data_IF_009165125125
#
_entry.id   IF_009165125125
#
_cell.length_a   1.000
_cell.length_b   1.000
_cell.length_c   1.000
_cell.angle_alpha   90.00
_cell.angle_beta   90.00
_cell.angle_gamma   90.00
#
_symmetry.space_group_name_H-M   'P 1'
#
loop_
_entity.id
_entity.type
_entity.pdbx_description
1 polymer ?
#
# COMPACT_ATOMS: atom_id res chain seq x y z
N UNK A 1 -5.83 3.72 -14.31
CA UNK A 1 -6.33 4.87 -15.70
C UNK A 1 -5.17 6.05 -14.95
N UNK A 2 -6.10 6.32 -14.12
CA UNK A 2 -5.59 8.11 -13.64
C UNK A 2 -4.03 8.01 -13.31
N UNK A 3 -3.46 7.38 -12.99
CA UNK A 3 -2.06 7.47 -12.33
C UNK A 3 -0.98 6.76 -13.94
N UNK A 4 -1.68 6.36 -14.71
CA UNK A 4 -1.09 6.45 -15.94
C UNK A 4 -1.45 7.44 -16.90
N UNK A 5 -2.20 8.31 -16.94
CA UNK A 5 -2.75 9.65 -17.60
C UNK A 5 -1.95 10.56 -16.89
N UNK A 6 -2.18 10.80 -15.30
CA UNK A 6 -2.14 11.85 -14.69
C UNK A 6 -0.01 11.90 -14.37
N UNK A 7 0.74 10.08 -14.80
CA UNK A 7 2.26 10.46 -14.51
C UNK A 7 2.39 9.87 -15.96
N UNK A 8 2.77 10.78 -16.85
CA UNK A 8 3.29 10.04 -18.31
C UNK A 8 5.02 9.58 -18.32
N UNK A 9 5.48 10.29 -17.29
CA UNK A 9 7.11 10.46 -17.32
C UNK A 9 7.39 8.53 -17.05
N UNK A 10 6.76 8.27 -15.28
CA UNK A 10 6.45 7.15 -15.37
C UNK A 10 6.67 5.69 -16.67
N UNK A 11 5.57 5.82 -17.26
CA UNK A 11 4.89 4.86 -18.50
C UNK A 11 6.26 4.90 -18.98
N UNK A 12 6.99 6.38 -19.91
CA UNK A 12 8.59 7.03 -20.47
C UNK A 12 9.50 5.93 -20.13
N UNK A 13 10.18 6.10 -18.45
CA UNK A 13 10.76 5.22 -17.63
C UNK A 13 10.48 3.64 -17.95
N UNK A 14 9.64 3.19 -18.20
CA UNK A 14 9.03 1.82 -18.13
C UNK A 14 9.59 1.69 -19.35
N UNK A 15 9.01 1.73 -20.31
CA UNK A 15 9.05 1.57 -21.64
C UNK A 15 10.46 1.85 -22.03
N UNK A 16 11.64 2.95 -21.66
CA UNK A 16 12.57 2.82 -22.36
C UNK A 16 13.29 1.89 -21.41
N UNK A 17 12.82 1.07 -20.51
CA UNK A 17 13.54 -0.55 -19.73
C UNK A 17 13.12 -1.61 -20.67
N UNK A 18 12.17 -1.16 -21.43
CA UNK A 18 11.45 -2.88 -22.32
C UNK A 18 10.26 -3.25 -21.81
N UNK A 19 9.86 -2.64 -20.99
CA UNK A 19 8.54 -2.92 -19.98
C UNK A 19 6.80 -2.46 -21.11
N UNK A 20 6.21 -3.83 -21.32
CA UNK A 20 5.16 -2.96 -21.87
C UNK A 20 4.05 -2.57 -20.31
N UNK A 21 3.43 -1.54 -20.69
CA UNK A 21 2.51 -0.75 -19.67
C UNK A 21 1.20 -0.47 -20.39
N UNK A 22 0.33 -1.66 -19.45
CA UNK A 22 -1.47 -1.17 -19.90
C UNK A 22 -2.16 -0.61 -18.78
N UNK A 23 -3.01 0.18 -19.06
CA UNK A 23 -3.79 0.98 -18.11
C UNK A 23 -5.32 -0.01 -17.26
N UNK A 24 -5.15 -0.12 -15.93
CA UNK A 24 -6.01 -1.28 -15.76
C UNK A 24 -7.35 -0.55 -14.86
N UNK A 25 -8.93 -0.75 -15.43
CA UNK A 25 -9.05 -1.51 -15.63
C UNK A 25 -8.82 -1.64 -17.24
N UNK A 26 -8.25 -3.04 -17.99
CA UNK A 26 -8.43 -2.84 -19.65
C UNK A 26 -9.36 -4.01 -20.33
N UNK A 27 -9.56 -3.75 -21.91
CA UNK A 27 -9.93 -4.73 -22.42
C UNK A 27 -8.99 -6.00 -23.14
N UNK A 28 -7.54 -6.17 -22.47
CA UNK A 28 -6.97 -6.95 -22.78
C UNK A 28 -7.14 -8.07 -21.86
N UNK A 29 -7.92 -8.16 -20.78
CA UNK A 29 -8.57 -9.10 -19.56
C UNK A 29 -9.72 -9.44 -19.66
N UNK A 30 -10.26 -10.33 -19.58
CA UNK A 30 -11.58 -11.15 -19.28
C UNK A 30 -11.85 -10.39 -18.04
N UNK A 31 -10.70 -10.21 -17.04
CA UNK A 31 -11.27 -9.89 -15.79
C UNK A 31 -11.59 -8.13 -15.84
N UNK A 32 -10.49 -7.44 -16.31
CA UNK A 32 -10.93 -6.15 -16.86
C UNK A 32 -11.92 -5.72 -17.71
N UNK A 33 -12.47 -6.64 -18.57
CA UNK A 33 -13.75 -6.43 -19.20
C UNK A 33 -14.90 -6.24 -18.10
N UNK A 34 -14.80 -7.80 -17.40
CA UNK A 34 -16.18 -7.67 -15.94
C UNK A 34 -16.25 -6.61 -15.75
N UNK A 35 -14.61 -5.85 -14.68
CA UNK A 35 -14.49 -5.52 -14.15
C UNK A 35 -15.47 -3.55 -14.87
N UNK A 36 -15.07 -3.48 -16.39
CA UNK A 36 -15.51 -2.16 -16.51
C UNK A 36 -17.18 -2.48 -17.25
N UNK A 37 -17.81 -3.83 -17.30
CA UNK A 37 -19.16 -4.01 -17.59
C UNK A 37 -19.79 -3.60 -16.15
N UNK A 38 -19.32 -4.41 -14.63
CA UNK A 38 -20.12 -3.84 -13.87
C UNK A 38 -19.97 -2.83 -13.19
N UNK A 39 -18.67 -1.88 -13.49
CA UNK A 39 -18.84 -0.23 -13.32
C UNK A 39 -18.42 0.48 -14.54
N UNK A 40 -18.67 0.62 -14.95
CA UNK A 40 -19.21 1.42 -16.12
C UNK A 40 -18.23 3.15 -15.72
N UNK A 41 -17.23 3.53 -16.41
CA UNK A 41 -16.42 4.66 -15.94
C UNK A 41 -15.69 4.71 -14.84
N UNK A 42 -14.96 3.35 -14.27
CA UNK A 42 -14.42 3.35 -13.40
C UNK A 42 -13.42 3.72 -13.61
N UNK A 43 -12.48 3.94 -12.67
CA UNK A 43 -10.49 4.34 -13.20
C UNK A 43 -9.74 3.65 -12.47
N UNK A 44 -10.53 2.08 -11.83
CA UNK A 44 -9.96 1.12 -11.15
C UNK A 44 -9.07 1.38 -10.21
N UNK A 45 -8.93 0.22 -9.21
CA UNK A 45 -7.96 0.70 -8.14
C UNK A 45 -7.05 -0.34 -8.47
N UNK A 46 -5.94 -0.44 -7.31
CA UNK A 46 -4.56 -1.53 -7.39
C UNK A 46 -5.32 -2.92 -6.97
N UNK A 47 -6.74 -2.93 -6.69
CA UNK A 47 -7.46 -4.47 -6.70
C UNK A 47 -7.49 -4.90 -7.76
N UNK A 48 -8.39 -4.06 -8.81
CA UNK A 48 -8.68 -4.03 -10.47
C UNK A 48 -6.96 -5.00 -10.89
N UNK A 49 -5.97 -4.18 -10.80
CA UNK A 49 -4.92 -4.08 -11.43
C UNK A 49 -4.31 -5.11 -11.25
N UNK A 50 -4.76 -5.90 -9.75
CA UNK A 50 -3.98 -7.37 -9.29
C UNK A 50 -4.85 -8.26 -10.17
N UNK A 51 -5.82 -7.92 -9.95
CA UNK A 51 -6.56 -9.06 -11.06
C UNK A 51 -6.29 -9.28 -11.88
N UNK A 52 -5.96 -8.25 -12.92
CA UNK A 52 -5.40 -8.15 -14.31
C UNK A 52 -3.96 -8.89 -14.59
N UNK A 53 -3.43 -8.57 -13.64
CA UNK A 53 -1.88 -9.46 -13.41
C UNK A 53 -1.61 -10.66 -13.57
N UNK A 54 -2.47 -11.10 -12.24
CA UNK A 54 -3.44 -12.73 -12.20
C UNK A 54 -3.55 -13.02 -13.03
N UNK A 55 -4.67 -12.76 -13.45
CA UNK A 55 -4.77 -13.45 -14.91
C UNK A 55 -4.20 -13.68 -15.84
N UNK A 56 -3.21 -12.58 -16.27
CA UNK A 56 -2.22 -12.65 -17.20
C UNK A 56 -0.92 -13.67 -17.29
N UNK A 57 -0.58 -13.27 -15.59
CA UNK A 57 0.24 -14.88 -15.34
C UNK A 57 -0.30 -15.97 -15.27
N UNK A 58 -1.26 -16.39 -14.91
CA UNK A 58 -1.92 -17.40 -14.92
C UNK A 58 -2.45 -18.16 -16.17
N UNK A 59 -2.79 -17.55 -17.33
CA UNK A 59 -2.62 -17.57 -19.07
C UNK A 59 -1.98 -17.75 -19.51
N UNK A 60 -1.34 -16.97 -19.92
CA UNK A 60 0.65 -17.03 -20.87
C UNK A 60 1.56 -17.56 -20.06
N UNK A 61 2.08 -18.37 -20.83
CA UNK A 61 2.96 -19.44 -20.66
C UNK A 61 4.35 -18.20 -20.42
N UNK A 62 5.08 -18.90 -19.49
CA UNK A 62 6.38 -17.59 -18.93
C UNK A 62 6.27 -17.12 -18.10
N UNK A 63 5.46 -16.33 -18.12
CA UNK A 63 4.53 -14.70 -17.23
C UNK A 63 4.66 -15.61 -15.76
N UNK A 64 5.49 -14.52 -14.58
CA UNK A 64 4.97 -14.66 -13.33
C UNK A 64 4.48 -13.43 -12.76
N UNK A 65 3.63 -13.59 -12.00
CA UNK A 65 3.07 -12.13 -10.65
C UNK A 65 4.20 -12.29 -10.20
N UNK A 66 4.32 -10.80 -9.85
CA UNK A 66 5.62 -10.07 -8.80
C UNK A 66 4.21 -9.26 -7.68
N UNK A 67 3.52 -9.50 -6.59
CA UNK A 67 3.50 -8.85 -5.48
C UNK A 67 3.62 -7.62 -5.45
N UNK A 68 3.46 -6.56 -5.13
CA UNK A 68 3.80 -5.55 -4.09
C UNK A 68 3.70 -5.59 -2.59
N UNK A 69 3.16 -4.90 -2.54
CA UNK A 69 2.92 -4.03 -0.83
C UNK A 69 2.42 -4.86 0.65
N UNK A 70 1.32 -6.06 0.25
CA UNK A 70 0.54 -6.33 1.21
C UNK A 70 0.81 -7.43 1.78
N UNK A 71 1.43 -8.57 1.20
CA UNK A 71 2.13 -9.73 1.81
C UNK A 71 3.10 -9.87 2.70
N UNK A 72 2.75 -10.37 4.08
CA UNK A 72 3.88 -10.65 4.42
C UNK A 72 5.05 -11.11 4.38
N UNK A 73 5.64 -11.85 2.94
CA UNK A 73 6.76 -11.58 3.23
C UNK A 73 7.59 -10.36 2.49
N UNK A 74 6.42 -9.13 1.64
CA UNK A 74 7.22 -8.49 1.00
C UNK A 74 7.20 -7.48 2.50
N UNK A 75 6.49 -7.51 3.32
CA UNK A 75 6.74 -6.48 5.04
C UNK A 75 8.11 -6.90 5.53
N UNK A 76 8.28 -8.16 5.36
CA UNK A 76 9.80 -8.62 5.91
C UNK A 76 10.44 -8.73 5.17
N UNK A 77 10.76 -8.21 3.91
CA UNK A 77 12.01 -7.65 3.50
C UNK A 77 12.00 -6.59 3.10
N UNK A 78 10.71 -5.69 3.15
CA UNK A 78 11.42 -4.22 3.52
C UNK A 78 11.24 -3.62 4.12
N UNK A 79 11.42 -4.39 5.59
CA UNK A 79 12.26 -4.21 7.22
C UNK A 79 13.96 -4.05 6.77
N UNK A 80 14.56 -3.69 5.62
CA UNK A 80 15.99 -3.57 5.24
C UNK A 80 16.01 -2.00 5.64
N UNK A 81 14.87 -1.37 5.12
CA UNK A 81 15.19 0.36 5.47
C UNK A 81 15.07 0.44 6.83
N UNK A 82 13.97 -0.06 7.69
CA UNK A 82 14.45 0.17 9.45
C UNK A 82 15.46 -0.36 10.05
N UNK A 83 16.35 -1.46 9.12
CA UNK A 83 17.46 -1.50 9.99
C UNK A 83 18.53 -1.21 9.46
N UNK A 84 18.63 -0.47 8.61
CA UNK A 84 19.53 0.72 7.85
C UNK A 84 19.03 1.74 8.73
N UNK A 85 18.20 2.26 9.27
CA UNK A 85 17.23 3.43 10.19
C UNK A 85 17.89 3.55 11.81
N UNK A 86 17.67 1.92 11.87
CA UNK A 86 18.42 1.88 13.56
C UNK A 86 20.04 2.53 13.32
N UNK A 87 20.36 1.50 12.67
CA UNK A 87 22.64 2.55 12.50
C UNK A 87 22.32 3.68 12.59
N UNK A 88 21.64 4.40 11.42
CA UNK A 88 22.04 5.60 11.29
C UNK A 88 21.33 6.57 12.66
N UNK A 89 20.43 6.06 13.27
CA UNK A 89 20.15 6.55 14.44
C UNK A 89 21.04 6.24 15.65
N UNK A 90 21.72 5.40 15.46
CA UNK A 90 23.13 5.20 16.47
C UNK A 90 24.17 5.76 16.07
N UNK A 91 24.37 5.93 14.49
CA UNK A 91 25.56 6.77 14.63
C UNK A 91 25.26 8.31 14.96
N UNK A 92 24.11 8.83 14.81
CA UNK A 92 23.56 10.04 15.49
C UNK A 92 23.80 9.99 16.95
N UNK A 93 23.48 9.17 17.48
CA UNK A 93 24.06 9.31 19.14
C UNK A 93 22.31 9.58 19.63
N UNK A 94 21.36 9.43 18.66
CA UNK A 94 19.55 9.04 19.09
C UNK A 94 18.73 8.19 18.96
N UNK A 95 17.23 8.26 19.23
CA UNK A 95 16.49 7.09 19.09
C UNK A 95 15.35 8.06 18.61
N UNK A 96 14.44 7.20 17.86
CA UNK A 96 13.07 7.83 17.49
C UNK A 96 11.71 7.73 18.66
N UNK A 97 11.57 9.07 19.26
CA UNK A 97 10.51 8.45 20.20
C UNK A 97 8.93 8.51 19.61
N UNK A 98 8.72 8.87 18.04
CA UNK A 98 8.02 8.38 17.29
C UNK A 98 8.46 8.05 15.51
N UNK A 99 7.67 7.38 15.02
CA UNK A 99 7.91 6.27 13.88
C UNK A 99 6.63 6.71 12.71
N UNK A 100 6.48 7.56 11.66
CA UNK A 100 5.18 7.76 10.95
C UNK A 100 5.79 7.47 9.62
N UNK A 101 4.89 6.54 8.72
CA UNK A 101 4.75 6.42 7.51
C UNK A 101 3.57 6.26 6.76
N UNK A 102 3.69 6.49 5.50
CA UNK A 102 2.24 6.49 4.56
C UNK A 102 1.78 4.94 4.53
N UNK A 103 0.71 4.76 4.74
CA UNK A 103 0.15 3.16 4.68
C UNK A 103 -0.42 3.20 3.27
N UNK A 104 -0.39 2.40 2.18
CA UNK A 104 -0.76 1.46 1.21
C UNK A 104 -1.30 0.17 1.52
N UNK A 105 -0.90 -0.77 1.39
CA UNK A 105 -1.07 -1.87 1.44
C UNK A 105 -0.41 -2.46 2.57
N UNK A 106 1.30 -2.04 2.99
CA UNK A 106 1.96 -1.88 4.15
C UNK A 106 3.05 -1.73 4.14
N UNK A 107 3.70 -2.04 2.97
CA UNK A 107 5.16 -2.80 3.18
C UNK A 107 5.70 -1.84 3.62
N UNK A 108 5.92 -0.34 3.03
CA UNK A 108 6.56 0.88 3.57
C UNK A 108 6.14 1.57 5.00
N UNK A 109 5.61 1.19 5.62
CA UNK A 109 5.27 1.33 6.89
C UNK A 109 5.90 0.52 7.68
N UNK A 110 5.56 -1.28 7.67
CA UNK A 110 5.93 -1.89 7.80
C UNK A 110 7.21 -2.53 8.00
N UNK A 111 7.96 -1.79 6.71
CA UNK A 111 9.62 -2.01 6.78
C UNK A 111 10.74 -0.84 7.02
N UNK A 112 9.97 0.23 7.96
CA UNK A 112 10.68 1.48 8.76
C UNK A 112 10.33 0.88 10.04
N UNK A 113 8.90 0.54 10.18
CA UNK A 113 8.21 0.39 11.93
C UNK A 113 8.60 -0.72 12.88
N UNK A 114 8.72 -1.87 12.09
CA UNK A 114 9.11 -3.45 12.40
C UNK A 114 10.33 -3.61 13.53
N UNK A 115 11.55 -2.96 12.45
CA UNK A 115 12.88 -3.38 13.71
C UNK A 115 12.80 -2.39 14.92
N UNK A 116 12.22 -1.31 14.91
CA UNK A 116 12.15 -0.36 15.89
C UNK A 116 10.59 -0.99 17.18
N UNK A 117 9.36 -1.39 16.36
CA UNK A 117 8.41 -2.37 17.08
C UNK A 117 9.15 -3.63 18.09
N UNK A 118 10.08 -4.09 17.32
CA UNK A 118 10.64 -5.17 18.04
C UNK A 118 11.38 -4.41 19.33
N UNK A 119 12.29 -3.35 19.42
CA UNK A 119 12.77 -2.89 20.93
C UNK A 119 11.84 -2.91 21.35
N UNK A 120 10.13 -2.07 21.57
CA UNK A 120 9.50 -1.72 22.31
C UNK A 120 8.82 -3.40 22.86
N UNK A 121 9.25 -4.16 21.96
CA UNK A 121 8.59 -5.59 22.77
C UNK A 121 9.90 -6.60 23.61
N UNK A 122 10.84 -5.94 23.26
CA UNK A 122 11.89 -6.95 23.08
C UNK A 122 13.29 -6.09 24.74
N UNK A 123 13.44 -4.93 24.24
CA UNK A 123 14.21 -3.83 25.13
C UNK A 123 13.23 -2.80 25.77
N UNK A 124 11.99 -2.61 25.88
CA UNK A 124 11.57 -1.96 27.08
C UNK A 124 11.05 -0.48 26.24
N UNK A 125 11.56 -0.44 25.20
CA UNK A 125 11.67 1.37 24.37
C UNK A 125 9.68 1.50 24.31
N UNK A 126 9.22 2.48 24.27
CA UNK A 126 8.05 3.18 23.89
C UNK A 126 8.23 4.14 22.73
N UNK A 127 8.50 4.00 21.78
CA UNK A 127 8.58 4.50 20.19
C UNK A 127 6.97 4.27 19.79
N UNK A 128 6.24 5.44 19.52
CA UNK A 128 4.91 5.45 18.95
C UNK A 128 4.66 5.29 17.91
N UNK A 129 3.83 4.50 16.84
CA UNK A 129 4.13 4.21 15.42
C UNK A 129 2.93 4.74 15.07
N UNK A 130 2.88 5.46 14.17
CA UNK A 130 1.67 5.70 13.43
C UNK A 130 1.54 5.62 12.08
N UNK A 131 0.66 5.06 11.42
CA UNK A 131 0.37 4.82 10.02
C UNK A 131 -0.81 5.84 9.49
N UNK A 132 -0.01 6.27 8.44
CA UNK A 132 -0.81 7.53 7.58
C UNK A 132 -1.21 6.99 6.75
N UNK A 133 -2.83 7.02 6.29
CA UNK A 133 -3.65 6.33 5.38
C UNK A 133 -4.36 7.36 5.07
N UNK A 134 -4.61 7.44 3.41
CA UNK A 134 -5.40 8.64 2.90
C UNK A 134 -6.81 8.36 3.44
N UNK A 135 -7.87 9.39 3.47
CA UNK A 135 -9.00 10.05 4.36
C UNK A 135 -9.87 8.96 3.22
N UNK A 136 -9.62 9.48 1.88
CA UNK A 136 -10.32 8.26 0.81
C UNK A 136 -9.86 6.68 0.86
N UNK A 137 -9.49 6.37 1.76
CA UNK A 137 -9.16 4.83 1.44
C UNK A 137 -8.54 4.37 2.45
N UNK A 138 -9.67 4.46 3.96
CA UNK A 138 -9.08 4.51 5.59
C UNK A 138 -9.21 3.13 5.38
N UNK A 139 -8.60 2.30 5.76
CA UNK A 139 -8.57 0.83 6.20
C UNK A 139 -8.41 0.13 7.03
N UNK A 140 -7.33 0.79 7.95
CA UNK A 140 -7.01 0.52 9.04
C UNK A 140 -7.92 1.63 10.09
N UNK A 141 -8.22 2.49 9.84
CA UNK A 141 -9.13 3.22 11.03
C UNK A 141 -10.81 3.08 10.86
N UNK A 142 -11.04 2.84 9.52
CA UNK A 142 -12.33 2.52 9.37
C UNK A 142 -12.52 1.55 8.75
N UNK A 143 -11.72 0.10 8.57
CA UNK A 143 -12.33 -0.88 8.30
C UNK A 143 -12.48 -2.13 9.17
N UNK A 144 -13.07 -2.95 8.74
CA UNK A 144 -13.37 -4.07 9.61
C UNK A 144 -12.38 -5.40 9.51
N UNK A 145 -12.14 -6.01 10.29
CA UNK A 145 -10.90 -7.20 10.50
C UNK A 145 -12.19 -8.13 9.96
N UNK A 146 -11.52 -8.68 8.76
CA UNK A 146 -12.00 -9.70 8.07
C UNK A 146 -11.57 -10.54 7.18
N UNK A 147 -11.99 -11.69 6.68
CA UNK A 147 -11.17 -12.43 5.85
C UNK A 147 -11.72 -11.91 4.80
N UNK A 148 -10.59 -11.26 3.69
CA UNK A 148 -10.87 -10.74 2.33
C UNK A 148 -10.08 -11.11 1.05
N UNK A 149 -10.51 -10.77 0.20
CA UNK A 149 -9.35 -11.42 -1.09
C UNK A 149 -8.52 -9.95 -1.31
N UNK A 150 -7.10 -10.45 -1.58
CA UNK A 150 -6.55 -9.05 -2.02
C UNK A 150 -6.57 -8.79 -3.47
N UNK A 151 -7.06 -8.70 -3.96
CA UNK A 151 -7.54 -8.48 -4.97
C UNK A 151 -9.40 -8.09 -5.29
N UNK A 152 -10.07 -7.23 -6.72
CA UNK A 152 -11.26 -7.39 -6.86
C UNK A 152 -12.29 -8.31 -8.01
N UNK A 153 -11.70 -9.23 -8.28
CA UNK A 153 -11.78 -10.38 -8.64
C UNK A 153 -11.84 -11.89 -8.33
N UNK A 154 -11.18 -11.90 -6.80
CA UNK A 154 -10.72 -12.38 -5.68
C UNK A 154 -10.49 -13.90 -6.41
N UNK A 155 -9.30 -13.38 -7.12
CA UNK A 155 -7.86 -14.05 -7.48
C UNK A 155 -6.82 -14.99 -6.60
N UNK A 156 -6.89 -14.08 -5.52
CA UNK A 156 -5.85 -13.96 -4.50
C UNK A 156 -6.14 -14.80 -3.51
N UNK A 157 -6.13 -15.50 -2.87
CA UNK A 157 -5.64 -15.89 -1.93
C UNK A 157 -6.73 -15.06 -0.76
N UNK A 158 -7.66 -16.18 0.20
CA UNK A 158 -8.34 -15.08 1.39
C UNK A 158 -7.36 -14.82 2.72
N UNK A 159 -7.39 -13.61 3.03
CA UNK A 159 -6.36 -13.10 4.09
C UNK A 159 -7.00 -12.47 5.22
N UNK A 160 -7.00 -12.94 6.41
CA UNK A 160 -7.19 -11.75 7.63
C UNK A 160 -6.47 -10.41 7.21
N UNK A 161 -7.57 -9.47 7.04
CA UNK A 161 -7.08 -7.91 7.02
C UNK A 161 -7.66 -7.02 7.68
N UNK A 162 -7.65 -5.85 8.12
CA UNK A 162 -8.22 -4.82 7.76
C UNK A 162 -8.92 -4.16 6.69
N UNK A 163 -9.68 -4.48 5.98
CA UNK A 163 -10.68 -4.13 5.05
C UNK A 163 -11.78 -2.88 4.30
N UNK A 164 -12.03 -2.41 3.78
CA UNK A 164 -13.15 -1.76 3.51
C UNK A 164 -13.87 -2.35 1.98
N UNK A 165 -13.51 -3.38 1.87
CA UNK A 165 -13.62 -4.68 1.06
C UNK A 165 -12.99 -4.88 -0.35
N UNK A 166 -13.07 -5.93 -0.99
CA UNK A 166 -11.92 -6.25 -2.23
C UNK A 166 -12.79 -5.76 -3.47
N UNK A 167 -13.89 -5.02 -3.58
CA UNK A 167 -14.73 -4.36 -4.65
C UNK A 167 -14.92 -3.02 -4.36
N UNK A 168 -14.22 -2.37 -3.46
CA UNK A 168 -14.82 -0.83 -2.65
C UNK A 168 -13.65 -0.06 -3.65
N UNK A 169 -14.72 1.09 -4.39
CA UNK A 169 -13.71 2.18 -5.04
C UNK A 169 -13.17 2.97 -4.64
N UNK A 170 -11.94 3.61 -4.08
CA UNK A 170 -11.59 4.94 -3.67
C UNK A 170 -11.55 6.34 -4.64
N UNK A 171 -12.35 7.09 -4.17
CA UNK A 171 -11.82 8.43 -4.89
C UNK A 171 -10.62 8.42 -5.21
N UNK A 172 -10.16 9.28 -6.82
CA UNK A 172 -9.50 9.83 -7.15
C UNK A 172 -8.34 10.69 -6.36
N UNK A 173 -7.34 10.27 -6.26
CA UNK A 173 -6.21 11.17 -5.29
C UNK A 173 -4.72 11.04 -6.29
N UNK A 174 -4.12 12.29 -5.89
CA UNK A 174 -2.71 11.99 -6.89
C UNK A 174 -1.89 11.01 -6.61
N UNK A 175 -1.62 10.53 -5.37
CA UNK A 175 -1.09 9.23 -5.21
C UNK A 175 -1.78 7.74 -4.60
N UNK A 176 -1.50 7.27 -6.20
CA UNK A 176 -2.36 6.21 -6.43
C UNK A 176 -1.92 4.96 -5.54
N UNK A 177 -0.67 4.34 -5.19
CA UNK A 177 -0.28 3.38 -4.40
C UNK A 177 -0.76 3.51 -2.92
N UNK A 178 -1.74 4.97 -2.59
CA UNK A 178 -2.12 4.65 -1.11
C UNK A 178 -3.73 3.94 -1.19
N UNK A 179 -4.17 3.70 -3.04
CA UNK A 179 -5.59 3.64 -2.92
C UNK A 179 -5.89 1.91 -3.26
N UNK A 180 -5.23 1.36 -2.09
CA UNK A 180 -6.08 0.06 -1.78
C UNK A 180 -6.84 -0.04 -0.69
N UNK A 181 -7.56 -1.30 -0.99
CA UNK A 181 -8.82 -1.52 0.31
C UNK A 181 -8.66 -1.95 1.16
N UNK A 182 -7.35 -3.40 1.15
CA UNK A 182 -7.17 -3.69 2.92
C UNK A 182 -5.65 -3.89 3.41
N UNK A 183 -5.28 -3.84 4.63
CA UNK A 183 -3.55 -3.44 5.07
C UNK A 183 -3.08 -5.25 5.10
N UNK A 184 -2.07 -4.80 4.94
CA UNK A 184 -0.68 -6.41 5.16
C UNK A 184 -1.17 -7.10 6.60
N UNK A 185 -1.66 -8.21 6.45
CA UNK A 185 -2.30 -9.20 7.69
C UNK A 185 -0.82 -8.76 8.96
N UNK A 186 0.08 -8.84 9.33
CA UNK A 186 0.73 -8.69 10.38
C UNK A 186 0.28 -6.80 11.14
N UNK A 187 0.08 -5.91 9.99
CA UNK A 187 0.22 -4.28 10.06
C UNK A 187 -1.51 -4.68 10.81
N UNK A 188 -2.36 -5.27 10.23
CA UNK A 188 -4.13 -5.24 10.57
C UNK A 188 -3.83 -5.75 11.91
N UNK A 189 -3.25 -6.82 12.22
CA UNK A 189 -2.99 -7.43 13.86
C UNK A 189 -2.64 -6.49 14.97
N UNK A 190 -1.43 -5.73 14.61
CA UNK A 190 -0.95 -4.79 15.26
C UNK A 190 -1.68 -4.09 15.26
N UNK A 191 -2.51 -3.32 14.48
CA UNK A 191 -3.38 -2.26 14.79
C UNK A 191 -4.10 -2.95 15.60
N UNK A 192 -5.37 -3.71 15.62
CA UNK A 192 -5.83 -4.47 16.55
C UNK A 192 -5.57 -5.10 17.81
N UNK A 193 -4.43 -5.23 17.96
CA UNK A 193 -3.86 -5.53 19.14
C UNK A 193 -2.90 -4.07 20.28
N UNK A 194 -3.24 -2.82 19.62
CA UNK A 194 -3.19 -1.51 19.99
C UNK A 194 -1.35 -1.00 19.51
N UNK A 195 -0.80 -1.95 18.99
CA UNK A 195 0.69 -1.52 18.94
C UNK A 195 0.72 -0.54 18.09
N UNK A 196 0.01 -0.22 16.85
CA UNK A 196 0.06 0.76 15.93
C UNK A 196 -1.50 1.78 16.12
N UNK A 197 -0.42 3.27 15.97
CA UNK A 197 -2.22 3.94 15.46
C UNK A 197 -2.31 4.40 14.39
N UNK A 198 -3.07 4.27 13.78
CA UNK A 198 -3.93 4.78 12.15
C UNK A 198 -4.24 6.31 12.58
N UNK A 199 -4.27 7.10 11.49
CA UNK A 199 -4.61 8.14 11.28
C UNK A 199 -5.00 8.24 9.96
N UNK A 200 -6.25 8.58 9.15
CA UNK A 200 -6.86 9.03 8.04
C UNK A 200 -6.13 10.95 7.77
N UNK A 201 -5.78 11.15 6.46
CA UNK A 201 -5.66 12.28 6.16
C UNK A 201 -6.50 12.63 5.02
N UNK A 202 -6.55 13.93 4.42
CA UNK A 202 -6.94 13.95 3.32
C UNK A 202 -5.83 14.68 2.68
N UNK A 203 -5.72 14.69 1.08
CA UNK A 203 -4.56 15.15 0.37
C UNK A 203 -4.03 16.46 0.44
N UNK A 204 -5.20 17.35 0.20
CA UNK A 204 -5.16 18.67 0.32
C UNK A 204 -3.97 18.83 2.06
N UNK A 205 -4.28 18.60 2.79
CA UNK A 205 -3.75 18.74 4.41
C UNK A 205 -2.23 18.00 4.44
N UNK A 206 -2.78 16.92 3.50
CA UNK A 206 -0.79 16.19 3.10
C UNK A 206 0.18 17.43 2.37
N UNK A 207 -0.58 17.89 1.11
CA UNK A 207 0.49 18.79 0.75
C UNK A 207 0.39 20.19 1.25
N UNK A 208 -0.31 20.54 2.30
CA UNK A 208 -0.08 21.80 2.98
C UNK A 208 1.10 21.38 3.70
N UNK A 209 0.97 20.06 4.58
CA UNK A 209 2.69 20.06 5.35
C UNK A 209 3.43 19.35 4.70
N UNK A 210 3.54 19.25 3.49
CA UNK A 210 4.92 18.94 2.64
C UNK A 210 5.18 20.55 2.77
N UNK A 211 4.46 21.55 2.43
CA UNK A 211 5.18 22.53 2.01
C UNK A 211 5.29 23.29 3.10
N UNK A 212 4.86 23.34 4.23
CA UNK A 212 5.60 24.01 5.61
C UNK A 212 7.11 23.28 5.33
N UNK A 213 6.44 21.29 5.89
CA UNK A 213 8.23 21.05 5.80
C UNK A 213 9.35 21.86 4.90
N UNK A 214 9.19 21.58 3.70
CA UNK A 214 10.24 22.01 2.74
C UNK A 214 10.21 23.83 2.99
N UNK A 215 9.46 24.44 3.46
CA UNK A 215 10.07 25.78 4.57
C UNK A 215 10.67 26.13 5.77
N UNK A 216 10.69 24.89 6.31
CA UNK A 216 11.02 25.11 7.78
C UNK A 216 12.02 24.20 7.64
N UNK A 217 12.32 23.34 6.88
CA UNK A 217 13.53 22.21 7.14
C UNK A 217 14.95 22.86 5.77
#
# INVERSE_FOLDING_TARGET
KVSYEQKPFRREVMRTYGATVTPSPSMETEVGKRILEKHPGTSGSLGCAISEAVEKATTTEGYRYVLGSVLNHVLLHQTIIGLEAEKQMEMAGDYPTKVIACFGGGSNFAGITFPFLRHNLTAGKTTEFIAAEPACCPKLSQGKMMYDFGDTAGTTPLIPMLSLGSDFQPEQIHAAGLRYHGGGQIVSQLVQDGYINSVAIPQDETFKAGILFARAE
#
